data_IF_148564534543
#
_entry.id   IF_148564534543
#
_cell.length_a   1.000
_cell.length_b   1.000
_cell.length_c   1.000
_cell.angle_alpha   90.00
_cell.angle_beta   90.00
_cell.angle_gamma   90.00
#
_symmetry.space_group_name_H-M   'P 1'
#
loop_
_entity.id
_entity.type
_entity.pdbx_description
1 polymer ?
#
# COMPACT_ATOMS: atom_id res chain seq x y z
N UNK A 1 1.65 -6.99 31.25
CA UNK A 1 2.77 -7.88 30.87
C UNK A 1 2.52 -9.55 30.72
N UNK A 2 3.40 -9.37 29.69
CA UNK A 2 3.85 -10.88 28.87
C UNK A 2 2.70 -11.09 28.88
N UNK A 3 2.25 -11.85 27.44
CA UNK A 3 3.23 -12.83 26.52
C UNK A 3 2.94 -12.50 25.14
N UNK A 4 3.86 -12.63 24.44
CA UNK A 4 4.31 -12.45 22.98
C UNK A 4 5.09 -13.35 22.89
N UNK A 5 5.41 -14.43 22.36
CA UNK A 5 6.70 -15.46 22.13
C UNK A 5 5.85 -16.61 20.98
N UNK A 6 6.97 -16.69 19.69
CA UNK A 6 6.81 -17.60 19.12
C UNK A 6 5.92 -18.08 17.81
N UNK A 7 5.53 -17.18 16.79
CA UNK A 7 6.28 -17.31 15.82
C UNK A 7 7.53 -17.95 15.08
N UNK A 8 8.31 -19.13 15.08
CA UNK A 8 9.63 -19.14 14.77
C UNK A 8 9.14 -19.82 13.19
N UNK A 9 9.83 -19.33 12.03
CA UNK A 9 9.51 -19.36 10.76
C UNK A 9 9.88 -20.78 10.24
N UNK A 10 8.89 -20.88 9.13
CA UNK A 10 9.74 -21.76 7.83
C UNK A 10 10.20 -21.39 7.05
N UNK A 11 11.96 -21.49 7.26
CA UNK A 11 12.90 -21.34 6.35
C UNK A 11 12.56 -21.96 5.49
N UNK A 12 12.02 -21.51 4.12
CA UNK A 12 12.35 -22.38 2.82
C UNK A 12 14.14 -22.87 2.26
N UNK A 13 14.73 -23.57 2.81
CA UNK A 13 15.67 -24.00 2.19
C UNK A 13 15.73 -24.00 1.23
N UNK A 14 16.70 -22.96 0.28
CA UNK A 14 16.63 -23.30 -1.36
C UNK A 14 18.63 -23.83 -0.79
N UNK A 15 18.57 -25.09 -1.59
CA UNK A 15 19.25 -25.78 -2.41
C UNK A 15 20.35 -25.44 -3.61
N UNK A 16 21.63 -24.71 -2.70
CA UNK A 16 22.70 -24.27 -3.96
C UNK A 16 22.91 -25.29 -4.33
N UNK A 17 22.64 -26.34 -5.12
CA UNK A 17 23.86 -27.36 -5.40
C UNK A 17 24.85 -26.46 -6.48
N UNK A 18 25.60 -26.27 -5.65
CA UNK A 18 27.09 -25.87 -6.77
C UNK A 18 27.33 -26.83 -7.50
N UNK A 19 27.52 -27.15 -9.08
CA UNK A 19 28.27 -27.08 -10.02
C UNK A 19 29.51 -26.82 -10.45
N UNK A 20 30.48 -27.04 -9.60
CA UNK A 20 31.97 -26.58 -10.08
C UNK A 20 31.82 -27.64 -11.45
N UNK A 21 31.80 -27.07 -12.72
CA UNK A 21 32.23 -27.38 -13.78
C UNK A 21 32.96 -26.99 -14.23
N UNK A 22 34.44 -26.59 -14.38
CA UNK A 22 35.60 -26.05 -15.49
C UNK A 22 35.61 -27.14 -16.50
N UNK A 23 35.16 -26.50 -17.69
CA UNK A 23 35.54 -26.53 -18.89
C UNK A 23 34.64 -25.66 -19.81
N UNK A 24 36.05 -24.62 -20.70
CA UNK A 24 36.22 -23.69 -21.55
C UNK A 24 34.94 -24.82 -22.68
N UNK A 25 33.70 -24.14 -22.73
CA UNK A 25 32.96 -24.21 -24.07
C UNK A 25 32.03 -22.96 -24.06
N UNK A 26 32.41 -21.74 -25.24
CA UNK A 26 31.45 -20.90 -26.07
C UNK A 26 30.22 -20.38 -24.92
N UNK A 27 30.03 -19.04 -24.60
CA UNK A 27 29.25 -18.42 -23.70
C UNK A 27 27.89 -18.08 -24.53
N UNK A 28 27.47 -19.44 -24.48
CA UNK A 28 25.73 -19.50 -25.18
C UNK A 28 25.15 -18.28 -24.20
N UNK A 29 24.82 -17.32 -25.35
CA UNK A 29 23.45 -16.44 -24.56
C UNK A 29 22.89 -17.11 -23.62
N UNK A 30 22.62 -16.74 -22.37
CA UNK A 30 21.55 -17.15 -21.23
C UNK A 30 20.46 -15.79 -21.51
N UNK A 31 19.41 -17.11 -21.02
CA UNK A 31 18.37 -16.13 -21.91
C UNK A 31 17.21 -16.58 -20.78
N UNK A 32 16.06 -15.19 -20.42
CA UNK A 32 15.12 -15.54 -19.13
C UNK A 32 14.28 -17.01 -19.28
N UNK A 33 13.98 -17.48 -18.27
CA UNK A 33 12.77 -18.73 -18.33
C UNK A 33 11.43 -18.46 -18.80
N UNK A 34 11.24 -17.29 -18.56
CA UNK A 34 9.71 -16.50 -18.78
C UNK A 34 9.77 -15.21 -20.29
N UNK A 35 8.98 -15.25 -20.87
CA UNK A 35 9.14 -14.35 -21.91
C UNK A 35 8.06 -12.68 -21.53
N UNK A 36 8.62 -12.14 -22.24
CA UNK A 36 7.38 -10.50 -22.43
C UNK A 36 6.93 -10.31 -23.67
N UNK A 37 5.24 -10.98 -23.86
CA UNK A 37 4.32 -11.28 -24.33
C UNK A 37 3.71 -9.85 -24.40
N UNK A 38 3.68 -8.64 -23.35
CA UNK A 38 2.96 -7.15 -24.01
C UNK A 38 3.88 -6.65 -24.64
N UNK A 39 3.71 -6.16 -25.91
CA UNK A 39 4.13 -5.58 -26.72
C UNK A 39 4.94 -4.04 -26.13
N UNK A 40 3.94 -3.51 -25.79
CA UNK A 40 4.05 -2.03 -25.28
C UNK A 40 5.48 -1.91 -23.80
N UNK A 41 4.95 -3.40 -22.95
CA UNK A 41 6.21 -3.11 -22.20
C UNK A 41 7.48 -3.74 -22.90
N UNK A 42 7.53 -4.63 -24.14
CA UNK A 42 8.57 -5.02 -24.81
C UNK A 42 8.92 -4.01 -25.41
N UNK A 43 8.52 -2.53 -26.25
CA UNK A 43 8.99 -1.89 -26.52
C UNK A 43 10.02 -0.89 -25.67
N UNK A 44 9.04 -0.95 -24.55
CA UNK A 44 9.61 -0.44 -23.48
C UNK A 44 10.83 -0.69 -23.08
N UNK A 45 10.94 -1.72 -22.55
CA UNK A 45 12.57 -2.48 -22.55
C UNK A 45 13.55 -1.97 -23.17
N UNK A 46 12.97 -2.66 -24.79
CA UNK A 46 13.96 -2.62 -25.61
C UNK A 46 14.45 -1.06 -25.70
N UNK A 47 12.87 0.19 -25.85
CA UNK A 47 13.90 1.18 -25.72
C UNK A 47 14.81 1.77 -24.15
N UNK A 48 14.77 1.04 -23.18
CA UNK A 48 15.88 1.12 -22.22
C UNK A 48 17.19 -0.21 -22.35
N UNK A 49 17.34 -0.65 -23.30
CA UNK A 49 18.46 -1.27 -23.95
C UNK A 49 18.50 -2.61 -23.36
N UNK A 50 17.17 -3.17 -23.15
CA UNK A 50 17.47 -4.74 -22.84
C UNK A 50 17.22 -5.72 -24.17
N UNK A 51 17.59 -6.32 -24.42
CA UNK A 51 17.22 -7.08 -25.29
C UNK A 51 16.84 -8.48 -25.47
N UNK A 52 16.16 -9.12 -26.54
CA UNK A 52 15.41 -10.30 -26.34
C UNK A 52 15.81 -11.11 -27.55
N UNK A 53 15.21 -12.33 -27.73
CA UNK A 53 14.73 -13.28 -28.46
C UNK A 53 13.71 -13.30 -29.76
N UNK A 54 13.42 -13.90 -30.68
CA UNK A 54 12.43 -13.80 -31.46
C UNK A 54 11.00 -14.65 -30.45
N UNK A 55 11.29 -15.16 -29.23
CA UNK A 55 9.99 -15.55 -28.61
C UNK A 55 9.76 -15.00 -27.33
N UNK A 56 10.43 -13.61 -27.22
CA UNK A 56 10.47 -12.99 -26.30
C UNK A 56 11.10 -12.72 -24.74
N UNK A 57 12.22 -14.09 -24.97
CA UNK A 57 12.74 -13.96 -23.99
C UNK A 57 14.04 -12.60 -23.89
N UNK A 58 14.23 -12.35 -22.59
CA UNK A 58 15.34 -11.36 -22.23
C UNK A 58 16.15 -11.87 -21.96
N UNK A 59 17.79 -11.37 -23.32
CA UNK A 59 19.37 -11.73 -22.82
C UNK A 59 19.54 -11.44 -21.55
N UNK A 60 20.15 -12.13 -20.56
CA UNK A 60 20.42 -12.37 -19.33
C UNK A 60 22.37 -11.53 -19.68
N UNK A 61 22.17 -10.74 -19.87
CA UNK A 61 23.53 -10.00 -20.00
C UNK A 61 24.04 -9.30 -18.57
N UNK A 62 24.84 -8.34 -18.40
CA UNK A 62 25.39 -7.77 -17.12
C UNK A 62 24.46 -7.08 -17.05
N UNK A 63 23.94 -6.20 -17.37
CA UNK A 63 23.11 -5.23 -17.85
C UNK A 63 21.42 -5.87 -16.98
N UNK A 64 21.19 -6.94 -17.60
CA UNK A 64 19.80 -7.71 -17.15
C UNK A 64 20.19 -7.86 -15.85
N UNK A 65 20.94 -8.78 -15.42
CA UNK A 65 21.41 -9.09 -13.97
C UNK A 65 22.01 -8.40 -13.26
N UNK A 66 22.72 -7.31 -13.61
CA UNK A 66 22.46 -5.74 -12.65
C UNK A 66 21.87 -5.32 -12.34
N UNK A 67 20.50 -4.96 -12.85
CA UNK A 67 19.21 -4.83 -13.12
C UNK A 67 18.62 -4.73 -11.46
N UNK A 68 18.51 -3.91 -10.37
CA UNK A 68 17.84 -4.55 -9.26
C UNK A 68 16.48 -3.18 -8.88
N UNK A 69 16.49 -2.29 -9.73
CA UNK A 69 15.75 -1.04 -9.94
C UNK A 69 15.11 -0.86 -11.36
N UNK A 70 13.63 -0.54 -11.70
CA UNK A 70 13.59 -0.42 -12.75
C UNK A 70 12.62 1.07 -12.71
N UNK A 71 12.76 2.11 -13.65
CA UNK A 71 12.06 3.06 -13.89
C UNK A 71 10.87 2.78 -14.79
N UNK A 72 9.71 2.59 -14.50
CA UNK A 72 9.11 2.58 -15.68
C UNK A 72 8.15 4.42 -14.99
N UNK A 73 8.26 5.06 -14.54
CA UNK A 73 7.39 6.32 -14.41
C UNK A 73 6.99 6.81 -15.85
N UNK A 74 5.68 7.39 -15.77
CA UNK A 74 5.29 7.99 -17.10
C UNK A 74 4.75 7.29 -18.45
N UNK A 75 5.05 6.03 -18.00
CA UNK A 75 5.03 5.03 -19.63
C UNK A 75 3.59 4.47 -20.07
N UNK A 76 2.56 4.76 -18.92
CA UNK A 76 1.56 4.00 -18.66
C UNK A 76 1.08 2.87 -19.45
N UNK A 77 2.23 1.97 -18.69
CA UNK A 77 2.84 0.64 -19.14
C UNK A 77 0.70 -0.13 -18.17
N UNK A 78 0.41 -1.27 -18.86
CA UNK A 78 -0.60 -1.56 -18.31
C UNK A 78 -0.51 -2.76 -17.26
N UNK A 79 -0.75 -2.35 -15.78
CA UNK A 79 -0.86 -3.40 -14.87
C UNK A 79 -0.69 -4.83 -15.10
N UNK A 80 -1.56 -5.28 -15.92
CA UNK A 80 -1.53 -6.63 -16.36
C UNK A 80 -0.08 -7.46 -16.74
N UNK A 81 0.50 -6.04 -17.31
CA UNK A 81 1.93 -6.67 -18.08
C UNK A 81 2.69 -6.82 -16.83
N UNK A 82 2.62 -6.22 -15.54
CA UNK A 82 4.00 -5.99 -14.90
C UNK A 82 4.13 -7.57 -14.47
N UNK A 83 3.49 -8.52 -14.25
CA UNK A 83 3.85 -9.81 -14.24
C UNK A 83 4.69 -10.17 -14.56
N UNK A 84 4.91 -9.81 -16.02
CA UNK A 84 6.09 -9.96 -16.74
C UNK A 84 7.61 -9.50 -16.70
N UNK A 85 8.10 -8.88 -15.74
CA UNK A 85 8.73 -8.11 -15.67
C UNK A 85 10.08 -9.40 -14.47
N UNK A 86 8.77 -10.30 -14.33
CA UNK A 86 9.59 -12.04 -13.44
C UNK A 86 10.97 -12.21 -14.06
N UNK A 87 11.30 -11.58 -16.06
CA UNK A 87 12.47 -11.98 -16.94
C UNK A 87 13.62 -11.57 -15.87
N UNK A 88 13.18 -10.28 -15.07
CA UNK A 88 14.46 -9.67 -14.19
C UNK A 88 14.50 -10.56 -12.92
N UNK A 89 16.20 -11.19 -13.38
CA UNK A 89 16.07 -12.11 -11.93
C UNK A 89 16.66 -11.94 -10.44
N UNK A 90 17.13 -10.28 -10.52
CA UNK A 90 17.44 -9.58 -9.38
C UNK A 90 16.13 -8.43 -9.33
N UNK A 91 15.33 -7.94 -10.22
CA UNK A 91 14.90 -6.47 -9.49
C UNK A 91 14.40 -6.79 -8.40
N UNK A 92 14.29 -6.01 -7.40
CA UNK A 92 13.53 -5.43 -6.73
C UNK A 92 12.87 -4.42 -6.14
N UNK A 93 13.31 -3.11 -7.09
CA UNK A 93 12.28 -1.78 -6.76
C UNK A 93 11.73 -1.67 -7.94
N UNK A 94 10.55 -0.82 -8.20
CA UNK A 94 9.71 -0.17 -9.58
C UNK A 94 9.33 0.85 -9.18
N UNK A 95 9.55 1.48 -10.26
CA UNK A 95 9.08 3.55 -10.08
C UNK A 95 7.75 3.12 -11.10
N UNK A 96 6.75 3.15 -10.72
CA UNK A 96 5.49 3.36 -11.40
C UNK A 96 4.79 4.77 -11.27
N UNK A 97 5.29 5.52 -10.76
CA UNK A 97 4.58 6.88 -10.64
C UNK A 97 3.81 7.38 -11.67
N UNK A 98 3.14 8.02 -12.06
CA UNK A 98 2.70 9.28 -13.17
C UNK A 98 2.08 8.09 -14.20
N UNK A 99 1.76 7.10 -13.72
CA UNK A 99 0.86 6.06 -14.65
C UNK A 99 -0.41 6.30 -14.76
N UNK A 100 -1.14 6.83 -14.03
CA UNK A 100 -2.83 6.30 -14.35
C UNK A 100 -3.04 5.90 -13.99
N UNK A 101 -2.95 4.96 -13.00
CA UNK A 101 -3.30 3.93 -11.90
C UNK A 101 -4.28 4.33 -10.98
N UNK A 102 -5.38 3.60 -11.00
CA UNK A 102 -6.52 3.95 -9.90
C UNK A 102 -7.84 3.13 -10.04
N UNK A 103 -8.75 3.44 -9.56
CA UNK A 103 -8.62 3.31 -8.21
C UNK A 103 -8.28 2.56 -7.23
N UNK A 104 -8.21 0.89 -7.37
CA UNK A 104 -7.79 -0.18 -7.20
C UNK A 104 -6.38 -0.05 -7.79
N UNK A 105 -5.36 -0.51 -7.04
CA UNK A 105 -4.32 -1.69 -6.90
C UNK A 105 -3.93 -2.54 -6.88
N UNK A 106 -4.16 -3.80 -7.91
CA UNK A 106 -4.21 -5.25 -7.74
C UNK A 106 -2.33 -5.45 -7.32
N UNK A 107 -2.19 -5.90 -6.04
CA UNK A 107 -0.67 -6.36 -5.67
C UNK A 107 -0.68 -7.76 -6.35
N UNK A 108 -1.27 -8.67 -6.91
CA UNK A 108 -0.85 -9.28 -7.70
C UNK A 108 -0.58 -9.40 -9.04
N UNK A 109 -0.46 -8.55 -9.77
CA UNK A 109 -0.18 -7.68 -10.75
C UNK A 109 1.38 -7.74 -10.84
N UNK A 110 2.27 -7.51 -9.62
CA UNK A 110 3.48 -7.49 -9.64
C UNK A 110 4.17 -8.92 -9.31
N UNK A 111 5.61 -9.23 -9.74
CA UNK A 111 6.32 -10.27 -9.58
C UNK A 111 6.86 -10.11 -8.40
N UNK A 112 6.43 -11.45 -7.57
CA UNK A 112 6.67 -11.37 -5.99
C UNK A 112 7.87 -11.00 -5.63
N UNK A 113 9.21 -11.01 -5.98
CA UNK A 113 10.31 -10.43 -5.81
C UNK A 113 10.50 -9.14 -5.51
N UNK A 114 9.48 -8.40 -6.00
CA UNK A 114 9.32 -6.89 -6.24
C UNK A 114 9.10 -6.38 -4.03
N UNK A 115 10.03 -5.52 -3.82
CA UNK A 115 10.11 -5.29 -2.29
C UNK A 115 10.54 -3.57 -2.68
N UNK A 116 10.32 -2.76 -3.48
CA UNK A 116 10.26 -1.80 -3.42
C UNK A 116 9.10 -1.19 -4.22
N UNK A 117 8.18 0.02 -4.14
CA UNK A 117 7.41 0.32 -5.14
C UNK A 117 7.11 1.97 -5.09
N UNK A 118 6.90 2.60 -6.35
CA UNK A 118 6.43 4.40 -6.41
C UNK A 118 5.63 4.08 -6.69
N UNK A 119 4.53 4.69 -6.39
CA UNK A 119 3.09 5.04 -6.66
C UNK A 119 3.05 6.28 -6.78
N UNK A 120 4.01 6.91 -6.68
CA UNK A 120 3.72 9.00 -6.73
C UNK A 120 2.65 9.26 -8.34
N UNK A 121 1.51 9.98 -7.63
CA UNK A 121 1.40 10.76 -8.88
C UNK A 121 0.01 9.58 -9.79
N UNK A 122 -0.32 8.88 -9.24
CA UNK A 122 -1.64 8.00 -9.41
C UNK A 122 -2.28 8.31 -8.42
N UNK A 123 -3.69 7.96 -9.22
CA UNK A 123 -4.80 8.05 -8.06
C UNK A 123 -5.50 6.90 -7.67
N UNK A 124 -4.65 6.03 -6.78
CA UNK A 124 -5.05 5.03 -6.09
C UNK A 124 -5.24 4.93 -4.79
N UNK A 125 -6.92 4.73 -4.32
CA UNK A 125 -7.04 4.10 -3.18
C UNK A 125 -7.29 3.55 -2.35
N UNK A 126 -6.81 1.99 -3.23
CA UNK A 126 -7.24 0.93 -2.43
C UNK A 126 -6.18 0.21 -2.84
N UNK A 127 -5.43 -0.87 -2.62
CA UNK A 127 -4.61 -1.77 -2.85
C UNK A 127 -5.61 -3.35 -2.36
N UNK A 128 -5.89 -4.07 -3.47
CA UNK A 128 -6.48 -5.79 -3.76
C UNK A 128 -5.08 -6.82 -3.24
N UNK A 129 -4.83 -7.12 -2.82
CA UNK A 129 -4.23 -8.17 -2.31
C UNK A 129 -2.95 -8.21 -1.52
N UNK A 130 -3.39 -6.88 -0.73
CA UNK A 130 -1.74 -6.53 -0.04
C UNK A 130 -1.73 -6.81 1.34
N UNK A 131 -3.02 -6.46 1.85
CA UNK A 131 -3.31 -7.21 3.53
C UNK A 131 -4.85 -8.28 3.56
N UNK A 132 -4.54 -8.85 4.59
CA UNK A 132 -6.44 -9.55 4.91
C UNK A 132 -6.04 -8.97 6.35
N UNK A 133 -7.34 -8.57 6.81
CA UNK A 133 -7.65 -7.92 7.71
C UNK A 133 -9.20 -8.69 8.80
N UNK A 134 -8.85 -9.52 9.57
CA UNK A 134 -10.13 -9.63 10.56
C UNK A 134 -10.27 -9.54 11.67
N UNK A 135 -11.41 -9.28 11.93
CA UNK A 135 -11.57 -9.19 13.68
C UNK A 135 -11.77 -9.85 14.42
N UNK A 136 -11.52 -10.58 15.37
CA UNK A 136 -11.57 -11.64 16.08
C UNK A 136 -11.25 -11.49 17.72
N UNK A 137 -12.47 -11.22 18.78
CA UNK A 137 -12.45 -10.77 20.09
C UNK A 137 -12.11 -9.80 19.88
N UNK A 138 -12.28 -8.40 19.54
CA UNK A 138 -11.95 -7.20 19.50
C UNK A 138 -10.57 -7.13 18.74
N UNK A 139 -9.79 -7.80 18.55
CA UNK A 139 -8.57 -7.67 18.01
C UNK A 139 -8.44 -7.68 16.22
N UNK A 140 -8.07 -6.71 15.56
CA UNK A 140 -7.94 -7.01 14.33
C UNK A 140 -6.42 -7.62 14.43
N UNK A 141 -6.53 -8.78 13.51
CA UNK A 141 -5.52 -9.88 13.16
C UNK A 141 -5.12 -9.33 11.33
N UNK A 142 -4.53 -8.57 11.20
CA UNK A 142 -3.38 -8.58 9.72
C UNK A 142 -2.83 -9.54 9.05
N UNK A 143 -3.06 -9.79 7.78
CA UNK A 143 -1.81 -10.61 7.64
C UNK A 143 -1.29 -9.63 6.30
N UNK A 144 0.02 -9.48 6.39
CA UNK A 144 0.36 -9.12 5.12
C UNK A 144 0.70 -9.84 4.11
N UNK A 145 0.08 -9.88 2.55
CA UNK A 145 -0.17 -10.74 1.81
C UNK A 145 1.45 -10.41 0.92
N UNK A 146 2.04 -9.22 0.94
CA UNK A 146 2.60 -9.22 -0.33
C UNK A 146 3.77 -8.01 1.06
N UNK A 147 5.56 -8.19 0.72
CA UNK A 147 6.12 -7.51 1.79
C UNK A 147 7.01 -6.38 1.12
N UNK A 148 7.22 -5.21 1.46
CA UNK A 148 7.55 -3.87 1.28
C UNK A 148 8.74 -3.63 1.89
N UNK A 149 9.79 -3.07 1.71
CA UNK A 149 10.62 -2.52 2.28
C UNK A 149 10.59 -1.13 1.96
N UNK A 150 10.41 -0.86 0.79
CA UNK A 150 9.76 0.52 0.44
C UNK A 150 8.62 0.73 -0.34
N UNK A 151 7.47 1.75 0.40
CA UNK A 151 6.24 2.08 -0.78
C UNK A 151 6.31 3.16 -0.11
N UNK A 152 6.15 4.22 -1.55
CA UNK A 152 5.60 5.70 -2.03
C UNK A 152 3.99 5.66 -2.52
N UNK A 153 3.69 6.26 -1.54
CA UNK A 153 2.05 6.65 -1.84
C UNK A 153 1.70 8.01 -2.32
N UNK A 154 0.81 7.63 -3.60
CA UNK A 154 -0.10 8.82 -3.93
C UNK A 154 -0.84 9.87 -2.76
N UNK A 155 -0.99 10.86 -2.83
CA UNK A 155 -1.92 11.24 -1.92
C UNK A 155 -3.34 10.43 -1.71
N UNK A 156 -3.65 10.15 -2.91
CA UNK A 156 -5.28 9.33 -2.69
C UNK A 156 -5.18 8.35 -2.00
N UNK A 157 -4.48 8.09 -1.20
CA UNK A 157 -3.81 6.88 -0.46
C UNK A 157 -4.27 6.80 1.14
N UNK A 158 -4.20 8.55 1.31
CA UNK A 158 -4.54 9.10 2.87
C UNK A 158 -5.59 8.29 3.44
N UNK A 159 -6.57 7.87 2.70
CA UNK A 159 -7.64 7.49 3.07
C UNK A 159 -7.74 5.72 3.45
N UNK A 160 -6.90 5.09 2.84
CA UNK A 160 -7.05 3.72 3.04
C UNK A 160 -5.53 3.64 4.67
N UNK A 161 -6.90 2.73 5.66
CA UNK A 161 -6.12 2.69 7.10
C UNK A 161 -6.00 1.26 7.15
N UNK A 162 -7.15 0.71 6.52
CA UNK A 162 -7.09 -0.95 6.66
C UNK A 162 -5.70 -1.52 6.16
N UNK A 163 -5.28 -1.33 4.82
CA UNK A 163 -3.99 -1.75 4.22
C UNK A 163 -2.80 -1.39 4.67
N UNK A 164 -2.28 -0.31 5.20
CA UNK A 164 -1.50 0.75 4.93
C UNK A 164 -1.17 0.53 6.98
N UNK A 165 -1.97 0.53 7.66
CA UNK A 165 -1.76 0.42 9.00
C UNK A 165 -0.49 -0.76 9.79
N UNK A 166 -0.92 -1.90 9.06
CA UNK A 166 0.11 -3.15 8.95
C UNK A 166 1.59 -2.44 9.22
N UNK A 167 1.97 -1.80 7.21
CA UNK A 167 3.11 -1.70 7.47
C UNK A 167 3.91 -0.28 8.15
N UNK A 168 2.57 0.14 8.91
CA UNK A 168 3.24 1.41 9.64
C UNK A 168 4.23 0.72 11.02
N UNK A 169 5.04 1.79 11.25
CA UNK A 169 5.58 1.88 12.88
C UNK A 169 5.91 2.51 12.94
N UNK A 170 5.77 3.08 14.26
CA UNK A 170 6.82 4.30 15.14
C UNK A 170 7.63 3.81 15.58
N UNK A 171 7.78 2.14 16.09
CA UNK A 171 9.19 1.94 16.95
C UNK A 171 9.99 1.35 15.67
N UNK A 172 11.23 1.97 15.42
CA UNK A 172 12.12 1.36 14.90
C UNK A 172 12.88 0.21 15.65
N UNK A 173 12.62 0.35 16.99
CA UNK A 173 13.19 -1.08 17.88
C UNK A 173 12.59 -2.24 17.24
N UNK A 174 11.23 -2.17 16.22
CA UNK A 174 10.33 -3.41 16.59
C UNK A 174 10.84 -3.89 15.28
N UNK A 175 12.20 -4.04 14.33
CA UNK A 175 12.54 -4.14 13.39
C UNK A 175 11.58 -4.21 11.92
N UNK A 176 10.83 -3.09 11.73
CA UNK A 176 9.99 -3.13 10.50
C UNK A 176 10.52 -1.98 10.13
N UNK A 177 11.46 -2.06 8.75
CA UNK A 177 11.89 -1.01 8.22
C UNK A 177 11.37 -0.64 6.79
N UNK A 178 10.21 -0.36 6.81
CA UNK A 178 9.90 -0.21 6.02
C UNK A 178 9.73 1.20 5.47
N UNK A 179 10.51 1.57 4.67
CA UNK A 179 10.93 3.50 4.23
C UNK A 179 9.28 3.43 3.28
N UNK A 180 8.50 4.06 4.21
CA UNK A 180 7.16 4.36 3.87
C UNK A 180 6.66 5.89 3.85
N UNK A 181 6.14 6.12 2.94
CA UNK A 181 6.27 7.82 2.56
C UNK A 181 4.74 8.01 1.67
N UNK A 182 4.14 9.36 1.83
CA UNK A 182 3.14 9.60 0.92
C UNK A 182 3.01 10.88 0.69
N UNK A 183 2.79 10.99 -0.52
CA UNK A 183 2.63 12.57 -1.23
C UNK A 183 1.33 13.65 -0.60
N UNK A 184 2.13 14.63 -0.12
CA UNK A 184 1.01 15.71 0.65
C UNK A 184 0.25 16.23 -0.58
N UNK A 185 -0.51 17.23 -0.40
CA UNK A 185 -1.64 17.56 -1.22
C UNK A 185 -1.11 18.28 -2.50
N UNK A 186 0.74 18.92 -2.19
CA UNK A 186 1.47 19.52 -2.68
C UNK A 186 2.11 18.57 -4.40
N UNK A 187 2.24 16.98 -4.10
CA UNK A 187 2.74 15.76 -4.47
C UNK A 187 4.53 15.43 -3.56
N UNK A 188 4.29 16.78 -2.99
CA UNK A 188 5.79 16.44 -2.01
C UNK A 188 5.54 15.09 -1.46
N UNK A 189 6.71 14.23 -0.77
CA UNK A 189 6.63 13.41 0.01
C UNK A 189 7.13 13.14 1.31
N UNK A 190 6.59 12.89 1.61
CA UNK A 190 6.77 12.77 3.41
C UNK A 190 6.65 11.51 4.01
N UNK A 191 7.26 11.31 5.22
CA UNK A 191 7.39 10.37 5.79
C UNK A 191 5.68 10.05 6.45
N UNK A 192 5.42 8.76 6.17
CA UNK A 192 4.19 8.64 6.60
C UNK A 192 4.07 8.64 7.89
N UNK A 193 3.10 8.64 8.38
CA UNK A 193 2.18 9.03 9.56
C UNK A 193 0.71 9.09 9.72
N UNK A 194 0.36 8.80 11.38
CA UNK A 194 -1.20 8.12 11.48
C UNK A 194 -2.02 9.33 11.59
N UNK A 195 -1.44 11.00 11.59
CA UNK A 195 -2.33 12.14 12.31
C UNK A 195 -2.60 12.65 10.78
N UNK A 196 -4.04 12.51 11.08
CA UNK A 196 -5.41 12.99 10.15
C UNK A 196 -5.76 14.80 10.47
N UNK A 197 -6.25 15.37 9.62
CA UNK A 197 -6.71 16.47 10.02
C UNK A 197 -8.32 16.66 9.30
N UNK A 198 -9.48 16.94 9.91
CA UNK A 198 -10.57 16.71 9.50
C UNK A 198 -11.19 18.24 9.12
N UNK A 199 -11.18 18.17 7.64
CA UNK A 199 -11.10 20.02 7.05
C UNK A 199 -12.37 20.43 7.65
N UNK A 200 -13.73 19.95 7.75
CA UNK A 200 -14.76 20.79 8.30
C UNK A 200 -14.80 20.74 10.17
N UNK A 201 -14.64 21.92 10.26
CA UNK A 201 -14.49 22.09 12.17
C UNK A 201 -15.50 22.00 12.77
N UNK A 202 -16.86 22.14 12.34
CA UNK A 202 -18.02 21.29 12.95
C UNK A 202 -18.35 19.92 13.12
N UNK A 203 -17.94 19.22 11.53
CA UNK A 203 -17.77 17.73 11.90
C UNK A 203 -16.62 17.29 12.27
N UNK A 204 -15.45 18.34 12.43
CA UNK A 204 -14.25 17.54 13.90
C UNK A 204 -14.67 17.73 15.17
N UNK A 205 -15.57 18.94 15.49
CA UNK A 205 -16.06 18.57 16.58
C UNK A 205 -16.86 17.37 16.99
N UNK A 206 -17.63 17.71 16.38
CA UNK A 206 -18.68 16.03 16.44
C UNK A 206 -18.51 14.99 16.50
N UNK A 207 -17.30 14.60 15.50
CA UNK A 207 -16.37 13.42 15.55
C UNK A 207 -15.44 13.48 16.81
N UNK A 208 -15.14 14.42 17.82
CA UNK A 208 -13.98 14.61 18.99
C UNK A 208 -15.29 14.30 19.81
N UNK A 209 -16.44 15.10 20.07
CA UNK A 209 -17.26 14.28 21.14
C UNK A 209 -17.91 13.21 21.30
N UNK A 210 -18.01 12.54 19.80
CA UNK A 210 -18.59 10.77 20.08
C UNK A 210 -17.56 10.10 19.85
N UNK A 211 -16.09 10.52 19.59
CA UNK A 211 -14.82 9.37 19.54
C UNK A 211 -13.86 10.23 19.97
N UNK A 212 -13.84 10.58 21.21
CA UNK A 212 -12.71 10.82 21.69
C UNK A 212 -11.02 10.57 21.93
N UNK A 213 -11.59 9.39 22.12
CA UNK A 213 -10.06 8.10 22.43
C UNK A 213 -9.71 8.05 21.01
N UNK A 214 -9.76 8.44 20.00
CA UNK A 214 -9.15 8.80 18.72
C UNK A 214 -8.55 9.81 18.58
N UNK A 215 -8.96 10.82 18.93
CA UNK A 215 -8.38 12.45 18.60
C UNK A 215 -7.00 12.45 19.96
N UNK A 216 -5.85 13.33 19.28
CA UNK A 216 -5.17 14.30 20.19
C UNK A 216 -5.30 14.98 21.10
N UNK A 217 -4.65 15.46 21.77
CA UNK A 217 -5.18 16.89 22.77
C UNK A 217 -5.05 18.61 21.46
N UNK A 218 -4.07 18.08 20.47
CA UNK A 218 -3.96 19.18 19.54
C UNK A 218 -5.46 18.86 18.35
N UNK A 219 -6.47 17.86 18.57
CA UNK A 219 -7.26 18.36 17.81
C UNK A 219 -7.23 16.96 16.55
N UNK A 220 -6.40 16.39 16.24
CA UNK A 220 -5.89 15.81 15.05
C UNK A 220 -6.62 13.79 15.42
N UNK A 221 -6.86 13.92 14.23
CA UNK A 221 -7.37 12.07 14.24
C UNK A 221 -5.83 11.47 14.11
N UNK A 222 -6.26 10.24 15.01
CA UNK A 222 -5.44 9.56 15.03
C UNK A 222 -5.70 7.86 14.72
N UNK A 223 -4.99 7.66 13.24
CA UNK A 223 -6.07 6.63 12.50
C UNK A 223 -5.22 5.43 13.09
N UNK A 224 -4.12 5.15 13.92
CA UNK A 224 -3.23 3.90 14.48
C UNK A 224 -4.71 3.74 15.79
N UNK A 225 -5.24 3.84 16.29
CA UNK A 225 -5.87 3.80 17.16
C UNK A 225 -7.09 3.27 16.62
N UNK A 226 -7.70 2.35 17.55
CA UNK A 226 -8.53 1.39 17.46
C UNK A 226 -9.90 2.17 17.90
N UNK A 227 -11.39 2.30 17.16
CA UNK A 227 -12.23 2.69 17.97
C UNK A 227 -13.05 2.15 18.77
N UNK A 228 -13.13 2.80 20.03
CA UNK A 228 -13.69 1.90 21.07
C UNK A 228 -15.27 1.19 21.01
N UNK A 229 -15.33 0.65 21.70
CA UNK A 229 -16.93 0.02 21.90
C UNK A 229 -17.63 1.24 22.72
N UNK A 230 -17.18 2.21 23.93
CA UNK A 230 -17.26 2.99 24.04
C UNK A 230 -17.90 3.99 23.35
N UNK A 231 -17.52 4.59 22.35
CA UNK A 231 -17.47 5.21 21.05
C UNK A 231 -18.56 5.21 20.63
N UNK A 232 -19.80 5.54 21.11
CA UNK A 232 -21.24 5.38 20.41
C UNK A 232 -21.59 4.12 19.69
N UNK A 233 -20.93 2.96 20.28
CA UNK A 233 -20.92 2.00 19.44
C UNK A 233 -20.43 1.71 18.03
N UNK A 234 -19.63 2.31 18.31
CA UNK A 234 -18.76 2.18 16.37
C UNK A 234 -19.57 3.14 15.24
N UNK A 235 -21.18 3.54 15.83
CA UNK A 235 -21.23 4.29 14.67
C UNK A 235 -21.72 5.81 14.53
N UNK A 236 -21.52 6.18 13.33
CA UNK A 236 -22.07 7.84 13.02
C UNK A 236 -23.04 7.79 12.54
N UNK A 237 -23.57 8.56 13.76
CA UNK A 237 -25.03 9.25 13.46
C UNK A 237 -24.94 10.93 13.23
N UNK A 238 -25.13 11.48 11.87
CA UNK A 238 -25.79 12.33 11.57
C UNK A 238 -26.88 13.01 11.96
N UNK A 239 -27.09 13.18 13.03
CA UNK A 239 -28.66 13.67 13.16
C UNK A 239 -28.78 14.97 14.35
N UNK A 240 -29.62 15.85 14.02
CA UNK A 240 -29.94 17.22 15.00
C UNK A 240 -30.29 16.04 16.69
N UNK A 241 -29.22 16.63 17.57
CA UNK A 241 -28.85 16.10 19.08
C UNK A 241 -28.81 17.50 19.63
N UNK A 242 -29.38 17.71 20.61
CA UNK A 242 -29.11 18.53 22.20
C UNK A 242 -28.35 18.02 22.58
N UNK A 243 -27.22 18.26 22.21
CA UNK A 243 -26.14 17.55 22.73
C UNK A 243 -25.36 17.89 21.56
N UNK A 244 -25.41 18.11 20.23
CA UNK A 244 -24.24 18.80 19.26
C UNK A 244 -25.63 19.90 18.26
N UNK A 245 -25.55 20.72 18.73
CA UNK A 245 -26.32 21.85 18.28
C UNK A 245 -26.18 21.99 16.92
N UNK A 246 -24.88 22.08 16.79
CA UNK A 246 -24.31 22.91 15.38
C UNK A 246 -24.15 21.93 14.33
N UNK A 247 -24.83 20.54 14.41
CA UNK A 247 -25.09 19.73 13.14
C UNK A 247 -25.06 19.85 11.68
N UNK A 248 -26.17 20.97 11.70
CA UNK A 248 -26.62 21.64 10.90
C UNK A 248 -25.70 22.66 10.39
N UNK A 249 -24.67 22.78 11.07
CA UNK A 249 -23.29 24.15 10.11
C UNK A 249 -22.27 23.20 9.75
N UNK A 250 -22.54 21.57 9.47
CA UNK A 250 -21.49 20.89 8.86
C UNK A 250 -21.77 21.08 7.63
N UNK A 251 -20.69 21.33 7.00
CA UNK A 251 -20.62 21.57 5.13
C UNK A 251 -20.27 20.63 4.41
N UNK A 252 -19.04 20.10 5.23
CA UNK A 252 -18.27 18.41 4.18
C UNK A 252 -17.96 17.67 5.49
N UNK A 253 -18.57 16.31 5.14
CA UNK A 253 -18.20 15.28 5.86
C UNK A 253 -17.16 14.44 5.59
N UNK A 254 -15.59 15.13 4.63
CA UNK A 254 -14.49 14.83 4.70
C UNK A 254 -13.36 14.35 5.68
N UNK A 255 -12.90 13.27 5.87
CA UNK A 255 -12.65 12.70 6.99
C UNK A 255 -13.55 11.22 7.38
N UNK A 256 -14.51 11.16 6.79
CA UNK A 256 -15.35 9.77 7.06
C UNK A 256 -15.25 8.80 6.80
N UNK A 257 -14.23 8.76 6.15
CA UNK A 257 -13.30 7.76 5.14
C UNK A 257 -12.56 7.13 6.08
N UNK A 258 -12.02 7.84 7.18
CA UNK A 258 -10.98 7.14 8.24
C UNK A 258 -11.71 6.45 9.11
N UNK A 259 -12.86 6.94 9.11
CA UNK A 259 -13.69 5.54 10.22
C UNK A 259 -14.32 4.60 9.42
N UNK A 260 -14.65 5.09 7.97
CA UNK A 260 -15.90 3.87 7.74
C UNK A 260 -14.26 2.86 6.91
N UNK A 261 -13.10 3.23 6.92
CA UNK A 261 -12.47 2.16 6.53
C UNK A 261 -11.39 1.50 7.71
N UNK A 262 -11.94 1.95 8.97
CA UNK A 262 -11.09 1.58 10.00
C UNK A 262 -11.77 -0.10 10.14
N UNK A 263 -11.19 -1.19 10.45
CA UNK A 263 -11.32 -2.37 10.38
C UNK A 263 -11.65 -2.38 11.79
N UNK A 264 -12.39 -1.66 12.85
CA UNK A 264 -13.43 -2.17 13.94
C UNK A 264 -14.21 -1.70 13.72
N UNK A 265 -14.79 -0.90 12.38
CA UNK A 265 -16.14 -0.61 11.97
C UNK A 265 -17.23 -2.09 12.17
N UNK A 266 -17.94 -1.45 12.79
CA UNK A 266 -19.60 -3.38 12.44
C UNK A 266 -20.45 -2.39 11.55
N UNK A 267 -20.66 -1.31 11.65
CA UNK A 267 -21.75 -0.63 10.46
C UNK A 267 -21.84 1.00 10.82
N UNK A 268 -22.16 1.46 9.80
CA UNK A 268 -21.97 2.71 9.02
C UNK A 268 -24.09 3.16 9.08
N UNK A 269 -23.82 4.08 10.14
CA UNK A 269 -25.71 4.70 9.45
C UNK A 269 -25.32 5.98 9.93
N UNK A 270 -25.31 6.52 8.29
CA UNK A 270 -25.68 8.33 8.42
C UNK A 270 -26.90 8.35 8.01
N UNK A 271 -27.57 9.19 9.51
CA UNK A 271 -29.05 9.74 8.84
C UNK A 271 -29.05 10.82 9.10
N UNK A 272 -29.23 11.30 7.39
CA UNK A 272 -29.61 12.91 7.30
C UNK A 272 -31.09 12.92 6.92
N UNK A 273 -31.48 13.99 8.49
CA UNK A 273 -32.59 14.23 9.08
C UNK A 273 -33.26 15.62 7.65
N UNK A 274 -33.51 15.70 6.37
CA UNK A 274 -33.18 16.70 5.53
C UNK A 274 -34.85 17.36 6.76
N UNK A 275 -34.68 18.53 7.43
CA UNK A 275 -36.01 19.13 7.50
C UNK A 275 -36.07 20.16 6.30
N UNK A 276 -37.46 19.34 5.59
CA UNK A 276 -38.12 20.09 4.43
C UNK A 276 -39.20 21.39 4.82
#
# INVERSE_FOLDING_TARGET
>A
MKIFKNFIGLAALALCLGFASCSSDDDAPSYSNVAVSNSELMTILKGKGYQFDENGKMLLDDKANSTTSLDLSGTKVDTAALKELSVFPNLKELNLSNNGYGPVFHIASLPSQITGLDLQGNDIYDFDGLVTAKVENDEVKATILHEFTKLYLPASCKYNVEDLMPFYTENEAENKTVDMQMANDKGSLEKYNTLREIPDTYFAAYLKMNFSSVFTSDGKLDISKPLGLEDRGRNIFLQYDTQYADVEKIASIEGIEYFVNNPFYESFYVFIDVQT
#
